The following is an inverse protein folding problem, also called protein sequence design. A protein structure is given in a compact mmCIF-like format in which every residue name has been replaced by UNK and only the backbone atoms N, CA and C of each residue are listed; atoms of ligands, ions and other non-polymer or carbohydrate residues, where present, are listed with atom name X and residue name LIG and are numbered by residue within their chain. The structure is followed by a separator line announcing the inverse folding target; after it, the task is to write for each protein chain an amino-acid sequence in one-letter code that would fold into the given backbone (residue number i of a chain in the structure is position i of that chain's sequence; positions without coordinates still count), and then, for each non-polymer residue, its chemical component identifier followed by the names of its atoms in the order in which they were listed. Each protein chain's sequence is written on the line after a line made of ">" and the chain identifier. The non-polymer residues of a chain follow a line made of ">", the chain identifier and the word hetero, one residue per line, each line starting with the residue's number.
data_IF_401675971427
#
_entry.id   IF_401675971427
#
_cell.length_a   1.000
_cell.length_b   1.000
_cell.length_c   1.000
_cell.angle_alpha   90.00
_cell.angle_beta   90.00
_cell.angle_gamma   90.00
#
_symmetry.space_group_name_H-M   'P 1'
#
loop_
_entity.id
_entity.type
_entity.pdbx_description
1 polymer ?
#
# COMPACT_ATOMS: atom_id res chain seq x y z
N UNK A 1 -19.31 18.23 -7.44
CA UNK A 1 -20.12 18.80 -6.34
C UNK A 1 -19.26 18.28 -5.23
N UNK A 2 -18.34 19.10 -5.30
CA UNK A 2 -17.16 18.94 -4.04
C UNK A 2 -17.73 20.37 -2.72
N UNK A 3 -18.27 19.37 -1.98
CA UNK A 3 -18.75 20.27 -0.33
C UNK A 3 -17.21 20.87 0.07
N UNK A 4 -16.83 21.81 -0.18
CA UNK A 4 -15.80 22.28 0.45
C UNK A 4 -15.40 22.67 1.68
N UNK A 5 -15.20 21.48 2.73
CA UNK A 5 -14.72 21.49 4.19
C UNK A 5 -13.53 21.56 4.34
N UNK A 6 -13.17 23.05 4.19
CA UNK A 6 -12.45 23.75 4.57
C UNK A 6 -12.51 23.68 6.16
N UNK A 7 -13.04 23.48 6.84
CA UNK A 7 -12.94 23.58 8.33
C UNK A 7 -12.22 21.76 8.91
N UNK A 8 -12.60 20.90 8.57
CA UNK A 8 -12.11 19.62 8.34
C UNK A 8 -10.44 19.63 7.78
N UNK A 9 -10.62 19.71 6.72
CA UNK A 9 -9.23 19.86 6.20
C UNK A 9 -7.88 20.81 7.36
N UNK A 10 -8.48 22.11 7.97
CA UNK A 10 -7.81 22.39 8.84
C UNK A 10 -8.03 21.88 10.58
N UNK A 11 -8.64 20.78 10.86
CA UNK A 11 -9.05 20.19 12.00
C UNK A 11 -7.98 18.80 11.76
N UNK A 12 -8.09 18.27 10.54
CA UNK A 12 -7.06 16.90 10.34
C UNK A 12 -6.73 17.06 8.98
N UNK A 13 -5.52 17.54 9.53
CA UNK A 13 -4.54 17.92 7.86
C UNK A 13 -4.48 16.96 6.95
N UNK A 14 -4.58 16.43 6.24
CA UNK A 14 -4.00 15.45 5.45
C UNK A 14 -2.18 15.02 5.53
N UNK A 15 -2.06 14.62 5.54
CA UNK A 15 -0.40 14.28 5.46
C UNK A 15 0.05 13.37 4.97
N UNK A 16 0.83 13.26 4.17
CA UNK A 16 1.62 12.18 3.30
C UNK A 16 1.67 11.13 4.28
N UNK A 17 1.97 9.51 4.42
CA UNK A 17 2.42 8.86 5.32
C UNK A 17 3.87 8.25 5.17
N UNK A 18 4.39 8.55 3.98
CA UNK A 18 5.68 8.49 3.82
C UNK A 18 6.35 9.46 3.94
N UNK A 19 6.06 10.82 3.69
CA UNK A 19 7.02 11.79 3.69
C UNK A 19 6.50 12.83 5.02
N UNK A 20 5.44 12.66 5.13
CA UNK A 20 4.83 13.98 6.10
C UNK A 20 4.18 15.39 4.99
N UNK A 21 3.96 15.58 4.14
CA UNK A 21 4.41 16.71 3.46
C UNK A 21 2.71 16.46 3.09
N UNK A 22 2.23 17.94 3.25
CA UNK A 22 0.97 18.10 3.09
C UNK A 22 0.13 18.27 1.73
N UNK A 23 -1.46 17.45 1.64
CA UNK A 23 -1.74 17.36 0.53
C UNK A 23 -2.99 16.02 0.01
N UNK A 24 -1.89 15.18 0.52
CA UNK A 24 -2.69 13.86 0.07
C UNK A 24 -2.48 12.68 1.16
N UNK A 25 -3.02 11.60 1.40
CA UNK A 25 -2.36 10.13 2.16
C UNK A 25 -0.88 9.57 2.04
N UNK A 26 -0.77 10.28 0.56
CA UNK A 26 0.30 9.44 -0.54
C UNK A 26 0.58 10.70 -1.38
N UNK A 27 1.93 11.50 -1.18
CA UNK A 27 2.13 12.56 -2.19
C UNK A 27 2.62 12.08 -3.92
N UNK A 28 3.09 12.81 -4.46
CA UNK A 28 2.99 12.14 -5.77
C UNK A 28 4.36 11.82 -5.80
N UNK A 29 5.13 12.27 -5.10
CA UNK A 29 6.83 11.64 -4.96
C UNK A 29 7.14 10.80 -4.18
N UNK A 30 6.18 10.38 -3.06
CA UNK A 30 5.61 9.34 -2.74
C UNK A 30 5.32 8.05 -3.26
N UNK A 31 4.42 8.40 -4.55
CA UNK A 31 3.75 7.41 -5.48
C UNK A 31 4.39 6.84 -6.45
N UNK A 32 5.76 7.37 -6.96
CA UNK A 32 6.68 7.18 -7.76
C UNK A 32 7.00 5.93 -7.51
N UNK A 33 7.38 5.05 -6.61
CA UNK A 33 7.71 3.79 -5.57
C UNK A 33 6.56 2.73 -6.07
N UNK A 34 5.10 2.92 -6.07
CA UNK A 34 4.57 2.27 -6.16
C UNK A 34 3.83 1.36 -7.85
N UNK A 35 4.62 0.54 -7.90
CA UNK A 35 4.49 -0.36 -9.16
C UNK A 35 3.15 -1.45 -9.08
N UNK A 36 2.45 -1.55 -9.86
CA UNK A 36 1.70 -2.63 -10.27
C UNK A 36 2.21 -3.88 -9.28
N UNK A 37 1.87 -4.86 -8.69
CA UNK A 37 2.18 -6.37 -8.99
C UNK A 37 1.51 -7.19 -9.67
N UNK A 38 2.33 -8.32 -9.93
CA UNK A 38 1.67 -9.41 -10.55
C UNK A 38 0.64 -10.09 -10.45
N UNK A 39 -0.53 -9.96 -10.93
CA UNK A 39 -1.94 -10.78 -10.59
C UNK A 39 -1.92 -12.25 -10.37
N UNK A 40 -1.75 -12.94 -9.10
CA UNK A 40 -1.89 -13.93 -9.15
C UNK A 40 -2.60 -15.02 -9.01
N UNK A 41 -2.68 -16.45 -9.09
CA UNK A 41 -3.90 -17.52 -8.56
C UNK A 41 -3.93 -18.11 -6.94
N UNK A 42 -5.02 -17.54 -6.30
CA UNK A 42 -4.84 -18.44 -5.18
C UNK A 42 -4.22 -19.66 -5.03
N UNK A 43 -5.24 -20.43 -5.68
CA UNK A 43 -4.34 -21.92 -5.72
C UNK A 43 -3.00 -22.32 -6.18
N UNK A 44 -2.91 -22.09 -6.82
CA UNK A 44 -1.46 -22.33 -7.27
C UNK A 44 0.08 -20.96 -7.43
N UNK A 45 -0.30 -20.01 -7.20
CA UNK A 45 0.75 -19.00 -7.16
C UNK A 45 1.34 -18.86 -8.32
N UNK A 46 1.01 -19.26 -9.52
CA UNK A 46 0.90 -18.73 -11.03
C UNK A 46 0.40 -17.95 -11.51
N UNK A 47 1.05 -16.61 -12.06
CA UNK A 47 0.39 -15.48 -13.06
C UNK A 47 -0.94 -16.06 -13.13
N UNK A 48 -2.14 -15.22 -13.28
CA UNK A 48 -3.41 -14.90 -13.52
C UNK A 48 -4.19 -13.71 -13.63
N UNK A 49 -4.91 -13.89 -15.17
CA UNK A 49 -5.53 -13.09 -15.31
C UNK A 49 -6.63 -12.14 -14.47
N UNK A 50 -6.29 -11.33 -14.06
CA UNK A 50 -7.10 -10.48 -12.89
C UNK A 50 -6.97 -10.83 -11.15
N UNK A 51 -5.85 -11.87 -11.63
CA UNK A 51 -5.48 -12.31 -10.57
C UNK A 51 -7.29 -13.49 -9.93
N UNK A 52 -7.78 -13.94 -10.67
CA UNK A 52 -8.90 -15.30 -10.61
C UNK A 52 -8.31 -16.55 -11.02
N UNK A 53 -9.18 -16.99 -9.88
CA UNK A 53 -8.39 -18.80 -9.74
C UNK A 53 -8.31 -19.53 -11.16
N UNK A 54 -7.88 -20.11 -11.08
CA UNK A 54 -7.96 -21.18 -12.65
C UNK A 54 -8.89 -21.95 -12.04
N UNK A 55 -9.27 -22.79 -13.72
CA UNK A 55 -10.38 -23.29 -13.78
C UNK A 55 -9.98 -24.88 -12.97
N UNK A 56 -8.59 -25.06 -13.34
CA UNK A 56 -8.09 -26.44 -12.65
C UNK A 56 -7.92 -26.22 -11.14
N UNK A 57 -7.59 -25.21 -10.72
CA UNK A 57 -7.18 -24.93 -9.41
C UNK A 57 -8.06 -25.00 -8.18
N UNK A 58 -9.72 -25.45 -8.54
CA UNK A 58 -11.10 -25.15 -7.62
C UNK A 58 -10.68 -26.12 -6.56
N UNK A 59 -10.04 -27.05 -6.22
CA UNK A 59 -9.77 -28.01 -5.14
C UNK A 59 -8.39 -27.45 -3.57
N UNK A 60 -7.80 -26.76 -4.67
CA UNK A 60 -6.96 -26.09 -4.00
C UNK A 60 -7.08 -24.81 -3.51
N UNK A 61 -7.56 -24.28 -3.62
CA UNK A 61 -8.68 -23.03 -2.73
C UNK A 61 -9.63 -22.75 -2.64
N UNK A 62 -10.37 -22.21 -1.44
CA UNK A 62 -11.52 -21.83 -1.58
C UNK A 62 -12.29 -20.47 -2.15
N UNK A 63 -11.29 -19.93 -2.80
CA UNK A 63 -11.08 -18.35 -3.01
C UNK A 63 -11.42 -18.47 -4.40
N UNK A 64 -12.03 -17.34 -4.91
CA UNK A 64 -12.66 -17.19 -5.99
C UNK A 64 -11.34 -16.42 -6.70
N UNK A 65 -10.57 -15.83 -6.31
CA UNK A 65 -9.25 -14.39 -6.81
C UNK A 65 -9.06 -13.88 -5.79
N UNK A 66 -7.82 -13.39 -6.33
CA UNK A 66 -6.62 -12.45 -5.51
C UNK A 66 -6.04 -11.23 -5.91
N UNK A 67 -6.90 -9.72 -5.34
CA UNK A 67 -6.11 -8.96 -6.52
C UNK A 67 -4.89 -8.04 -5.72
N UNK A 68 -3.76 -8.15 -6.26
CA UNK A 68 -2.18 -7.59 -6.25
C UNK A 68 -2.52 -5.80 -6.30
N UNK A 69 -2.79 -4.74 -5.40
CA UNK A 69 -2.80 -3.63 -5.74
C UNK A 69 -1.01 -3.25 -6.18
N UNK A 70 -0.57 -3.23 -5.20
CA UNK A 70 1.40 -2.47 -5.00
C UNK A 70 1.75 -4.39 -4.57
N UNK A 71 2.87 -3.46 -4.88
CA UNK A 71 4.00 -4.68 -4.38
C UNK A 71 4.04 -4.42 -2.27
N UNK A 72 4.46 -5.06 -1.91
CA UNK A 72 4.59 -4.81 -0.34
C UNK A 72 6.02 -4.48 0.01
N UNK A 73 6.45 -3.14 -0.79
CA UNK A 73 7.74 -2.44 -0.67
C UNK A 73 7.71 -0.75 -0.53
N UNK A 74 8.89 -0.23 -0.01
CA UNK A 74 8.90 1.19 0.16
C UNK A 74 7.55 1.49 0.86
N UNK A 75 6.53 2.56 0.40
CA UNK A 75 5.25 3.10 1.02
C UNK A 75 3.98 2.55 1.29
N UNK A 76 3.60 1.28 0.54
CA UNK A 76 3.23 0.57 0.60
C UNK A 76 3.08 -0.35 1.80
N UNK A 77 4.13 -0.91 2.02
CA UNK A 77 4.75 -1.42 3.47
C UNK A 77 4.44 -0.87 4.72
N UNK A 78 4.92 0.60 4.64
CA UNK A 78 4.72 1.44 5.40
C UNK A 78 3.63 2.04 5.98
N UNK A 79 2.65 2.05 4.77
CA UNK A 79 1.14 2.41 4.98
C UNK A 79 0.75 1.13 5.86
N UNK A 80 0.97 0.17 5.44
CA UNK A 80 -0.11 -1.20 5.90
C UNK A 80 0.59 -1.59 7.60
N UNK A 81 1.73 -1.52 7.69
CA UNK A 81 2.27 -1.60 8.98
C UNK A 81 2.17 -0.50 9.99
N UNK A 82 2.30 0.67 9.49
CA UNK A 82 1.39 1.69 10.38
C UNK A 82 0.08 1.72 10.73
N UNK A 83 -0.96 0.91 9.52
CA UNK A 83 -2.43 0.84 10.11
C UNK A 83 -2.81 -0.52 10.61
N UNK A 84 -1.94 -1.60 10.99
CA UNK A 84 -2.09 -2.77 11.08
C UNK A 84 -1.65 -2.43 12.65
N UNK A 85 -0.44 -1.83 13.16
CA UNK A 85 0.61 -1.91 13.82
C UNK A 85 -0.03 -0.67 15.08
N UNK A 86 -0.66 0.26 14.61
CA UNK A 86 -0.69 2.37 15.63
C UNK A 86 -0.59 2.00 16.73
N UNK A 87 -1.33 1.10 17.06
CA UNK A 87 -1.13 1.13 19.09
C UNK A 87 0.25 -0.12 19.66
N UNK A 88 1.46 -0.17 18.70
CA UNK A 88 2.25 -0.42 19.42
C UNK A 88 3.60 -0.07 19.62
N UNK A 89 3.64 1.13 18.72
CA UNK A 89 4.35 2.29 18.73
C UNK A 89 3.87 3.74 18.94
N UNK A 90 3.78 4.24 20.09
CA UNK A 90 3.64 4.95 20.97
C UNK A 90 4.93 4.96 21.65
N UNK A 91 6.09 5.99 20.74
CA UNK A 91 7.00 6.79 20.64
C UNK A 91 8.02 7.06 19.52
N UNK A 92 7.58 8.27 19.24
CA UNK A 92 8.64 9.25 18.24
C UNK A 92 8.20 9.21 16.99
N UNK A 93 7.86 10.11 16.34
CA UNK A 93 8.15 11.13 15.32
C UNK A 93 9.25 10.39 14.24
N UNK A 94 8.88 9.91 13.66
CA UNK A 94 9.55 9.49 12.06
C UNK A 94 9.69 10.28 11.24
N UNK A 95 9.91 11.69 11.98
CA UNK A 95 10.79 12.78 10.37
C UNK A 95 12.34 12.28 10.36
N UNK A 96 11.87 12.10 9.24
CA UNK A 96 13.76 12.16 7.84
C UNK A 96 14.38 10.80 8.61
N UNK A 97 14.74 10.27 7.87
CA UNK A 97 15.94 10.09 6.65
C UNK A 97 16.35 9.47 6.46
N UNK A 98 16.76 8.59 4.92
CA UNK A 98 17.76 7.73 4.44
C UNK A 98 17.60 6.34 4.74
N UNK A 99 17.48 5.54 3.66
CA UNK A 99 18.04 3.90 3.43
C UNK A 99 17.50 3.20 2.30
N UNK A 100 18.11 3.94 1.15
CA UNK A 100 19.71 3.59 0.87
C UNK A 100 19.10 2.43 -0.34
N UNK A 101 19.32 2.82 -1.78
CA UNK A 101 19.53 1.99 -2.82
C UNK A 101 20.54 0.78 -2.73
N UNK A 102 20.13 -0.11 -3.37
CA UNK A 102 20.65 -1.45 -3.56
C UNK A 102 20.27 -2.81 -3.18
N UNK A 103 20.69 -3.70 -3.98
CA UNK A 103 21.02 -4.03 -4.45
C UNK A 103 20.26 -5.33 -5.47
N UNK A 104 19.94 -5.44 -6.44
CA UNK A 104 19.58 -6.29 -7.39
C UNK A 104 20.71 -7.55 -7.42
N UNK A 105 19.88 -8.86 -6.84
CA UNK A 105 20.51 -10.00 -7.16
C UNK A 105 20.03 -10.95 -7.54
#
# INVERSE_FOLDING_TARGET
>A
MTVSNWFLDMLFPKHCAGCGKGGGYVCEECEIGMWEEEQICPGCVRASRYGLKHVYCTEKSPLTGVTCLWAYEGIARKLIASGKYRTAVNGAGASSSKQAEGERI
#
